data_IF_942719051857
#
_entry.id   IF_942719051857
#
_cell.length_a   1.000
_cell.length_b   1.000
_cell.length_c   1.000
_cell.angle_alpha   90.00
_cell.angle_beta   90.00
_cell.angle_gamma   90.00
#
_symmetry.space_group_name_H-M   'P 1'
#
loop_
_entity.id
_entity.type
_entity.pdbx_description
1 polymer ?
#
# COMPACT_ATOMS: atom_id res chain seq x y z
N UNK A 1 -11.67 -10.47 3.97
CA UNK A 1 -11.24 -9.86 2.97
C UNK A 1 -11.04 -10.88 2.01
N UNK A 2 -11.03 -10.27 1.13
CA UNK A 2 -10.17 -11.44 -0.26
C UNK A 2 -9.39 -10.22 -1.58
N UNK A 3 -9.01 -11.37 -2.21
CA UNK A 3 -8.43 -10.81 -3.62
C UNK A 3 -9.61 -10.77 -4.45
N UNK A 4 -9.72 -9.56 -5.19
CA UNK A 4 -11.30 -9.58 -5.96
C UNK A 4 -11.27 -9.67 -7.60
N UNK A 5 -9.96 -9.72 -7.95
CA UNK A 5 -10.14 -10.08 -9.33
C UNK A 5 -8.18 -10.47 -10.06
N UNK A 6 -8.73 -11.28 -10.89
CA UNK A 6 -6.79 -11.49 -11.99
C UNK A 6 -6.33 -13.04 -10.99
N UNK A 7 -5.52 -13.11 -11.04
CA UNK A 7 -4.78 -14.65 -11.19
C UNK A 7 -5.17 -15.57 -9.84
N UNK A 8 -5.34 -14.19 -8.51
CA UNK A 8 -5.57 -14.93 -7.34
C UNK A 8 -7.02 -14.32 -7.39
N UNK A 9 -7.81 -14.42 -8.15
CA UNK A 9 -9.24 -13.94 -7.66
C UNK A 9 -10.37 -14.65 -6.74
N UNK A 10 -10.99 -13.82 -5.32
CA UNK A 10 -11.62 -15.02 -5.02
C UNK A 10 -10.99 -15.74 -3.19
N UNK A 11 -9.18 -15.86 -3.94
CA UNK A 11 -8.59 -16.16 -2.64
C UNK A 11 -9.20 -15.14 -1.06
N UNK A 12 -9.21 -15.64 -0.28
CA UNK A 12 -9.16 -15.17 1.19
C UNK A 12 -8.20 -14.98 1.56
N UNK A 13 -8.04 -13.80 2.36
CA UNK A 13 -6.54 -13.00 3.07
C UNK A 13 -7.23 -13.12 4.28
N UNK A 14 -5.80 -13.61 4.68
CA UNK A 14 -5.72 -13.81 6.57
C UNK A 14 -5.26 -11.95 6.79
N UNK A 15 -6.15 -11.53 7.88
CA UNK A 15 -6.24 -10.47 8.48
C UNK A 15 -5.40 -10.42 10.03
N UNK A 16 -4.38 -9.65 10.38
CA UNK A 16 -3.90 -9.77 11.74
C UNK A 16 -4.90 -9.41 13.00
N UNK A 17 -4.73 -9.90 13.80
CA UNK A 17 -5.51 -9.90 15.22
C UNK A 17 -5.69 -8.68 15.57
N UNK A 18 -6.77 -7.81 16.00
CA UNK A 18 -6.58 -6.49 16.92
C UNK A 18 -6.44 -5.21 15.35
N UNK A 19 -6.30 -5.99 14.37
CA UNK A 19 -6.43 -4.68 12.74
C UNK A 19 -7.97 -3.50 12.81
N UNK A 20 -7.62 -2.90 13.53
CA UNK A 20 -8.60 -1.94 13.37
C UNK A 20 -9.39 -1.58 12.48
N UNK A 21 -8.97 -1.58 11.14
CA UNK A 21 -9.72 -1.30 9.97
C UNK A 21 -8.82 -2.20 8.51
N UNK A 22 -9.46 -2.72 8.11
CA UNK A 22 -9.28 -3.59 6.83
C UNK A 22 -9.79 -2.32 5.49
N UNK A 23 -9.23 -2.35 5.00
CA UNK A 23 -9.71 -1.63 3.58
C UNK A 23 -10.77 -2.73 3.13
N UNK A 24 -12.11 -1.82 2.53
CA UNK A 24 -13.07 -2.50 2.09
C UNK A 24 -13.04 -3.29 0.77
N UNK A 25 -13.31 -4.21 0.69
CA UNK A 25 -13.76 -4.73 -0.70
C UNK A 25 -13.95 -4.03 -1.85
N UNK A 26 -15.30 -3.88 -1.24
CA UNK A 26 -15.65 -2.06 -2.20
C UNK A 26 -15.08 -1.17 -2.44
N UNK A 27 -14.25 -0.52 -1.64
CA UNK A 27 -12.92 0.67 -1.57
C UNK A 27 -11.94 0.19 -2.71
N UNK A 28 -11.23 -0.96 -2.62
CA UNK A 28 -10.09 -1.50 -2.88
C UNK A 28 -11.05 -1.92 -4.40
N UNK A 29 -12.20 -2.47 -5.05
CA UNK A 29 -12.94 -2.29 -6.03
C UNK A 29 -12.80 -1.43 -6.56
N UNK A 30 -13.28 -0.20 -5.93
CA UNK A 30 -13.34 1.03 -6.56
C UNK A 30 -12.09 1.20 -7.25
N UNK A 31 -10.69 1.26 -6.30
CA UNK A 31 -9.31 2.22 -6.58
C UNK A 31 -9.12 1.42 -7.89
N UNK A 32 -8.75 0.37 -7.82
CA UNK A 32 -8.26 -0.62 -9.05
C UNK A 32 -9.12 -0.09 -10.56
N UNK A 33 -10.20 -0.79 -10.30
CA UNK A 33 -11.09 0.05 -11.69
C UNK A 33 -10.35 1.24 -12.13
N UNK A 34 -10.29 2.22 -11.36
CA UNK A 34 -9.40 3.87 -11.71
C UNK A 34 -8.06 3.11 -12.38
N UNK A 35 -7.30 2.44 -11.48
CA UNK A 35 -5.75 1.42 -11.59
C UNK A 35 -5.63 1.09 -13.16
N UNK A 36 -6.78 -0.10 -13.58
CA UNK A 36 -6.44 -1.16 -14.54
C UNK A 36 -5.86 -0.33 -15.38
N UNK A 37 -6.19 0.33 -16.18
CA UNK A 37 -4.74 1.07 -17.39
C UNK A 37 -3.34 1.44 -17.38
N UNK A 38 -2.92 1.12 -15.62
CA UNK A 38 -1.53 1.58 -15.27
C UNK A 38 -0.94 -0.21 -15.00
N UNK A 39 -1.75 -0.82 -14.45
CA UNK A 39 -1.62 -2.11 -13.45
C UNK A 39 -1.07 -2.86 -14.66
N UNK A 40 -0.40 -3.47 -15.69
CA UNK A 40 0.04 -4.24 -16.51
C UNK A 40 1.41 -3.94 -16.34
N UNK A 41 2.73 -4.56 -15.90
CA UNK A 41 3.65 -4.58 -15.50
C UNK A 41 4.24 -3.20 -14.82
N UNK A 42 2.80 -2.87 -14.11
CA UNK A 42 3.51 -2.08 -13.03
C UNK A 42 4.64 -2.28 -11.80
N UNK A 43 5.26 -1.51 -11.26
CA UNK A 43 5.69 -1.77 -10.50
C UNK A 43 5.14 -0.72 -8.88
N UNK A 44 5.09 -1.45 -7.75
CA UNK A 44 4.26 -1.01 -6.65
C UNK A 44 4.52 -0.81 -5.75
N UNK A 45 4.18 -0.24 -5.38
CA UNK A 45 4.80 0.63 -3.73
C UNK A 45 3.30 0.25 -2.75
N UNK A 46 3.54 -0.50 -1.66
CA UNK A 46 2.45 -0.05 -0.77
C UNK A 46 2.57 -0.04 0.26
N UNK A 47 2.40 1.13 0.90
CA UNK A 47 2.97 2.09 2.36
C UNK A 47 1.71 1.45 3.36
N UNK A 48 2.32 1.14 4.59
CA UNK A 48 0.97 0.71 5.27
C UNK A 48 0.43 -0.76 4.89
N UNK A 49 0.88 -1.51 4.40
CA UNK A 49 0.15 -2.64 3.69
C UNK A 49 -0.36 -3.49 4.63
N UNK A 50 -0.71 -3.38 5.97
CA UNK A 50 -1.55 -4.73 6.20
C UNK A 50 -1.31 -5.76 6.01
N UNK A 51 -2.24 -6.15 6.14
CA UNK A 51 -2.21 -7.85 5.59
C UNK A 51 -1.75 -7.96 4.10
N UNK A 52 -1.35 -6.99 3.47
CA UNK A 52 -1.04 -7.10 1.85
C UNK A 52 -1.86 -7.11 0.87
N UNK A 53 -3.67 -6.37 1.38
CA UNK A 53 -4.57 -6.17 0.37
C UNK A 53 -4.36 -5.71 -1.09
N UNK A 54 -3.99 -3.95 -0.77
CA UNK A 54 -3.22 -3.66 -1.88
C UNK A 54 -2.20 -4.17 -2.39
N UNK A 55 -0.94 -4.67 -2.04
CA UNK A 55 0.14 -5.05 -3.05
C UNK A 55 -0.02 -6.17 -3.46
N UNK A 56 -0.90 -7.42 -3.19
CA UNK A 56 -1.20 -8.58 -3.41
C UNK A 56 -2.75 -8.09 -4.71
N UNK A 57 -3.62 -7.38 -4.53
CA UNK A 57 -4.54 -7.36 -5.59
C UNK A 57 -3.81 -6.62 -6.83
N UNK A 58 -2.79 -5.84 -6.94
CA UNK A 58 -2.44 -5.36 -7.80
C UNK A 58 -1.28 -6.56 -8.37
N UNK A 59 -0.58 -7.55 -7.34
CA UNK A 59 0.11 -8.67 -7.98
C UNK A 59 -1.15 -9.22 -8.84
N UNK A 60 -2.00 -9.48 -8.52
CA UNK A 60 -3.33 -10.77 -9.39
C UNK A 60 -3.64 -9.78 -10.48
N UNK A 61 -3.79 -8.46 -10.60
CA UNK A 61 -3.81 -7.93 -11.68
C UNK A 61 -3.04 -7.72 -12.60
N UNK A 62 -1.88 -8.01 -12.62
CA UNK A 62 -0.97 -7.76 -13.58
C UNK A 62 0.58 -6.92 -13.59
N UNK A 63 0.55 -6.83 -12.30
CA UNK A 63 1.64 -5.90 -11.42
C UNK A 63 2.98 -6.85 -11.63
N UNK A 64 4.30 -6.07 -12.02
CA UNK A 64 5.31 -7.23 -11.96
C UNK A 64 5.51 -7.08 -10.64
N UNK A 65 5.77 -5.75 -9.83
CA UNK A 65 6.65 -6.21 -8.23
C UNK A 65 5.54 -5.30 -7.51
N UNK A 66 5.74 -5.64 -6.37
CA UNK A 66 4.94 -5.06 -4.98
C UNK A 66 5.83 -5.27 -3.94
N UNK A 67 6.48 -4.07 -3.62
CA UNK A 67 7.14 -4.06 -2.38
C UNK A 67 5.95 -3.45 -1.15
N UNK A 68 5.56 -4.09 0.17
CA UNK A 68 5.05 -4.19 0.68
C UNK A 68 5.51 -3.91 1.98
N UNK A 69 4.89 -2.60 2.52
CA UNK A 69 6.23 -1.57 3.96
C UNK A 69 4.75 -1.75 5.20
N UNK A 70 5.20 -2.48 5.90
CA UNK A 70 4.37 -2.30 7.05
C UNK A 70 5.44 -2.42 8.50
N UNK A 71 5.23 -1.46 9.26
CA UNK A 71 6.09 -1.11 10.94
C UNK A 71 5.56 -1.94 11.69
N UNK A 72 4.37 -3.07 11.53
CA UNK A 72 3.80 -4.00 12.54
C UNK A 72 4.78 -5.50 12.01
N UNK A 73 5.37 -6.10 13.00
CA UNK A 73 5.88 -7.41 12.97
C UNK A 73 4.38 -8.60 12.21
N UNK A 74 3.30 -8.08 13.12
CA UNK A 74 2.35 -9.35 12.87
C UNK A 74 1.88 -8.72 11.54
N UNK A 75 1.35 -7.52 11.45
CA UNK A 75 1.17 -7.37 9.60
C UNK A 75 2.06 -7.72 8.30
N UNK A 76 3.44 -7.72 8.40
CA UNK A 76 4.08 -8.63 7.54
C UNK A 76 4.31 -9.83 8.19
N UNK A 77 4.09 -10.66 8.94
CA UNK A 77 3.68 -12.00 9.07
C UNK A 77 2.73 -12.41 8.19
N UNK A 78 1.04 -11.50 8.13
CA UNK A 78 0.02 -11.87 7.35
C UNK A 78 0.61 -11.63 6.45
N UNK A 79 1.07 -10.30 5.91
CA UNK A 79 0.87 -10.36 4.24
C UNK A 79 1.84 -11.69 3.57
N UNK A 80 3.22 -11.73 4.48
CA UNK A 80 3.91 -12.95 4.28
C UNK A 80 2.99 -14.26 3.64
N UNK A 81 2.44 -14.66 4.83
CA UNK A 81 1.18 -15.66 4.84
C UNK A 81 0.55 -15.58 3.69
N UNK A 82 0.12 -14.48 3.14
CA UNK A 82 -0.94 -14.31 1.73
C UNK A 82 -0.33 -14.41 0.76
N UNK A 83 0.75 -13.83 0.67
CA UNK A 83 2.13 -13.76 -0.56
C UNK A 83 1.93 -15.75 -0.85
N UNK A 84 2.39 -16.39 0.38
CA UNK A 84 2.49 -17.83 0.12
C UNK A 84 1.13 -18.46 -0.52
N UNK A 85 -0.22 -18.11 0.42
CA UNK A 85 -1.54 -18.37 0.00
C UNK A 85 -2.02 -18.40 -1.26
N UNK A 86 -1.59 -17.20 -2.14
CA UNK A 86 -2.15 -16.53 -3.08
C UNK A 86 -0.74 -17.03 -4.58
N UNK A 87 0.03 -17.61 -3.84
CA UNK A 87 1.27 -18.37 -5.11
C UNK A 87 1.55 -16.90 -5.99
N UNK A 88 1.31 -15.61 -6.08
CA UNK A 88 1.24 -14.37 -6.15
C UNK A 88 3.13 -14.20 -6.55
N UNK A 89 3.83 -14.22 -7.66
CA UNK A 89 4.91 -13.32 -7.49
C UNK A 89 5.23 -12.03 -7.96
N UNK A 90 6.72 -11.90 -7.26
CA UNK A 90 6.82 -10.57 -7.48
C UNK A 90 6.65 -9.63 -6.25
N UNK A 91 5.88 -10.14 -5.31
CA UNK A 91 6.02 -9.68 -4.05
C UNK A 91 7.09 -9.68 -2.93
N UNK A 92 7.56 -8.78 -2.17
CA UNK A 92 8.37 -8.32 -1.36
C UNK A 92 7.61 -7.57 -0.14
N UNK A 93 8.21 -8.59 1.34
CA UNK A 93 7.28 -7.47 2.51
C UNK A 93 8.06 -7.02 3.14
N UNK A 94 8.65 -5.93 3.44
CA UNK A 94 9.05 -4.79 4.74
C UNK A 94 9.06 -4.52 5.44
N UNK A 95 9.55 -5.12 6.55
CA UNK A 95 9.27 -3.84 8.45
C UNK A 95 9.82 -3.15 8.08
N UNK A 96 9.10 -2.45 8.57
CA UNK A 96 9.80 -0.96 9.29
C UNK A 96 9.15 0.43 9.16
N UNK A 97 9.52 1.72 8.99
CA UNK A 97 9.01 2.80 8.96
C UNK A 97 9.01 3.37 7.14
N UNK A 98 7.48 3.90 7.53
CA UNK A 98 7.13 4.16 5.70
C UNK A 98 8.19 5.52 5.37
N UNK A 99 8.07 6.21 6.35
CA UNK A 99 9.03 7.15 5.95
C UNK A 99 10.26 7.27 5.78
N UNK A 100 10.83 6.78 6.43
CA UNK A 100 12.58 6.20 6.67
C UNK A 100 12.62 5.38 5.00
N UNK A 101 11.84 4.22 4.97
CA UNK A 101 11.88 3.57 3.63
C UNK A 101 11.12 4.57 2.56
N UNK A 102 10.75 5.40 2.19
CA UNK A 102 10.77 6.62 1.20
C UNK A 102 11.99 7.06 1.13
N UNK A 103 13.05 7.93 2.37
CA UNK A 103 14.11 8.31 2.35
C UNK A 103 15.40 7.69 1.75
N UNK A 104 15.34 6.14 2.00
CA UNK A 104 15.75 4.87 1.41
C UNK A 104 15.90 4.95 -0.04
N UNK A 105 14.38 4.85 -0.41
CA UNK A 105 14.41 4.62 -1.87
C UNK A 105 14.75 5.65 -2.57
N UNK A 106 14.53 7.07 -2.03
CA UNK A 106 15.04 8.11 -3.04
C UNK A 106 16.83 8.26 -3.32
N UNK A 107 17.25 7.45 -2.42
CA UNK A 107 18.67 7.57 -2.28
C UNK A 107 19.07 6.50 -3.53
N UNK A 108 18.42 5.01 -3.25
CA UNK A 108 18.58 4.28 -4.55
C UNK A 108 18.21 4.35 -5.51
N UNK A 109 17.50 5.75 -5.73
CA UNK A 109 16.97 5.73 -7.28
C UNK A 109 15.65 5.32 -7.81
N UNK A 110 15.45 4.63 -6.80
CA UNK A 110 14.07 3.63 -7.56
C UNK A 110 12.51 4.70 -7.87
N UNK A 111 12.10 3.98 -8.74
CA UNK A 111 10.91 4.58 -9.27
C UNK A 111 9.41 3.67 -9.00
N UNK A 112 8.33 4.19 -9.19
CA UNK A 112 7.30 3.36 -9.18
C UNK A 112 6.23 3.86 -9.75
N UNK A 113 5.44 3.08 -10.38
CA UNK A 113 4.33 3.29 -11.10
C UNK A 113 3.06 3.93 -10.35
N UNK A 114 2.70 2.93 -9.03
CA UNK A 114 2.11 3.89 -8.02
C UNK A 114 2.52 3.31 -7.08
N UNK A 115 2.17 4.48 -6.09
CA UNK A 115 2.25 4.17 -4.84
C UNK A 115 0.76 4.11 -3.98
N UNK A 116 0.59 3.71 -2.87
CA UNK A 116 -0.38 3.40 -2.23
C UNK A 116 -0.45 3.73 -0.75
N UNK A 117 -0.75 4.33 -0.17
CA UNK A 117 -0.92 4.92 1.36
C UNK A 117 -1.98 4.60 2.05
N UNK A 118 -1.63 3.78 2.80
CA UNK A 118 -3.48 3.80 3.97
C UNK A 118 -2.64 3.83 5.82
N UNK A 119 -1.98 5.04 5.59
CA UNK A 119 -1.58 5.12 7.07
C UNK A 119 -2.99 4.82 8.46
N UNK A 120 -2.49 4.81 9.56
CA UNK A 120 -3.13 5.00 10.64
C UNK A 120 -3.69 6.09 10.57
N UNK A 121 -5.09 6.46 11.72
CA UNK A 121 -5.78 7.88 11.84
C UNK A 121 -5.21 8.68 12.93
N UNK A 122 -5.19 10.01 12.57
CA UNK A 122 -4.36 10.73 13.72
C UNK A 122 -5.42 10.99 14.60
N UNK A 123 -5.54 10.40 15.91
CA UNK A 123 -6.61 10.76 16.36
C UNK A 123 -6.46 11.51 17.79
N UNK A 124 -5.10 12.72 17.40
CA UNK A 124 -4.96 13.62 18.22
C UNK A 124 -3.79 14.35 17.69
N UNK A 125 -3.59 15.80 18.36
CA UNK A 125 -1.87 16.29 18.41
C UNK A 125 -0.72 15.66 18.61
N UNK A 126 -0.92 14.78 19.15
CA UNK A 126 0.62 14.33 19.33
C UNK A 126 0.73 12.73 18.22
N UNK A 127 -0.40 12.26 17.99
CA UNK A 127 -0.75 11.81 16.90
C UNK A 127 0.41 12.17 15.27
N UNK A 128 0.98 11.07 14.79
CA UNK A 128 1.98 11.38 13.65
C UNK A 128 0.53 11.25 12.31
N UNK A 129 1.10 12.42 11.78
CA UNK A 129 0.41 12.55 10.71
C UNK A 129 1.02 11.75 9.34
N UNK A 130 1.19 10.86 8.70
CA UNK A 130 1.83 10.08 8.16
C UNK A 130 2.36 10.57 6.92
N UNK A 131 0.55 11.55 6.49
CA UNK A 131 0.50 11.95 5.16
C UNK A 131 1.60 12.63 4.50
N UNK A 132 1.28 13.96 5.47
CA UNK A 132 2.49 15.33 5.93
C UNK A 132 3.48 14.63 5.89
N UNK A 133 3.67 13.59 6.66
CA UNK A 133 5.51 13.21 6.82
C UNK A 133 6.09 12.57 5.75
N UNK A 134 5.29 11.88 4.72
CA UNK A 134 5.68 11.10 3.37
C UNK A 134 5.73 12.44 2.19
N UNK A 135 4.95 13.18 2.36
CA UNK A 135 5.20 14.67 1.28
C UNK A 135 6.37 15.30 1.71
N UNK A 136 6.69 15.42 3.30
CA UNK A 136 7.89 16.17 3.00
C UNK A 136 8.84 15.02 3.31
N UNK A 137 8.76 13.99 3.25
CA UNK A 137 10.08 13.17 2.88
C UNK A 137 10.68 13.28 1.04
N UNK A 138 9.72 13.85 0.58
CA UNK A 138 9.58 13.53 -0.85
C UNK A 138 9.08 12.57 -1.61
N UNK A 139 8.16 11.81 -0.82
CA UNK A 139 7.18 10.80 -1.80
C UNK A 139 6.88 10.57 -3.32
N UNK A 140 6.49 12.15 -3.60
CA UNK A 140 6.52 12.23 -4.94
C UNK A 140 7.84 11.84 -5.72
N UNK A 141 9.08 12.13 -5.53
CA UNK A 141 10.08 11.86 -6.01
C UNK A 141 10.21 10.14 -6.45
N UNK A 142 9.59 9.19 -5.81
CA UNK A 142 9.29 8.01 -6.15
C UNK A 142 8.82 7.73 -7.21
N UNK A 143 7.63 8.68 -7.79
CA UNK A 143 6.55 8.42 -9.13
C UNK A 143 7.44 8.53 -10.14
N UNK A 144 7.61 7.35 -11.25
CA UNK A 144 7.84 7.68 -12.59
C UNK A 144 7.11 8.45 -13.23
N UNK A 145 7.27 8.94 -14.76
CA UNK A 145 6.61 9.98 -15.20
C UNK A 145 5.02 9.41 -15.66
N UNK A 146 4.21 9.87 -15.19
CA UNK A 146 2.73 9.27 -15.31
C UNK A 146 2.27 8.73 -14.18
N UNK A 147 3.03 8.59 -13.52
CA UNK A 147 2.62 7.74 -11.87
C UNK A 147 2.00 8.28 -11.25
N UNK A 148 1.00 7.65 -10.03
CA UNK A 148 -0.10 7.92 -9.38
C UNK A 148 0.54 7.62 -7.64
N UNK A 149 -0.04 8.16 -6.85
CA UNK A 149 -0.13 8.25 -5.54
C UNK A 149 -1.47 8.56 -4.86
N UNK A 150 -1.71 7.27 -4.30
CA UNK A 150 -3.21 7.28 -4.02
C UNK A 150 -2.67 7.34 -2.25
N UNK A 151 -3.40 7.75 -1.67
CA UNK A 151 -3.62 7.66 -0.16
C UNK A 151 -5.30 8.22 0.10
N UNK A 152 -5.69 6.91 1.28
CA UNK A 152 -6.42 7.00 2.27
C UNK A 152 -6.20 7.48 3.28
N UNK A 153 -7.13 9.08 3.02
CA UNK A 153 -7.29 9.92 4.37
C UNK A 153 -8.46 9.50 5.24
N UNK A 154 -8.32 10.48 6.55
CA UNK A 154 -9.61 10.20 7.25
C UNK A 154 -10.46 12.00 6.98
N UNK A 155 -11.69 11.40 7.00
CA UNK A 155 -12.90 12.45 7.24
C UNK A 155 -12.53 14.03 8.19
N UNK A 156 -12.14 14.61 7.19
CA UNK A 156 -11.55 16.44 7.67
C UNK A 156 -10.14 16.55 7.10
N UNK A 157 -9.59 15.18 6.85
CA UNK A 157 -8.09 15.48 7.01
C UNK A 157 -7.74 16.83 5.61
N UNK A 158 -6.59 17.86 6.08
CA UNK A 158 -6.77 18.74 5.38
C UNK A 158 -7.43 20.36 6.03
N UNK A 159 -8.51 20.22 6.28
CA UNK A 159 -9.35 20.97 6.86
C UNK A 159 -8.91 22.17 8.06
N UNK A 160 -8.58 23.23 7.44
CA UNK A 160 -8.05 24.35 8.42
C UNK A 160 -6.61 24.04 8.21
N UNK A 161 -6.03 23.71 6.97
CA UNK A 161 -4.15 23.57 6.84
C UNK A 161 -3.90 24.12 5.91
N UNK A 162 -3.45 24.92 6.01
CA UNK A 162 -2.97 26.45 4.96
C UNK A 162 -1.74 26.48 4.59
#
# INVERSE_FOLDING_TARGET
>A
MRIISGKAGGITLSVPKGEVRPTTDRVREAVFSILNPLMDQADVLDLFTGSGAFGLEALSRGARDARMVDFSRLSCAAARANLVKTGLEGGTVIQGDAVQFVKRELLAGRKYDIIFADPPYCKGPADRDFIVELAEAGVAGLLKGGGVFIAEVQEGWGTGRE
#
